data_IF_373151814503
#
_entry.id   IF_373151814503
#
_cell.length_a   1.000
_cell.length_b   1.000
_cell.length_c   1.000
_cell.angle_alpha   90.00
_cell.angle_beta   90.00
_cell.angle_gamma   90.00
#
_symmetry.space_group_name_H-M   'P 1'
#
loop_
_entity.id
_entity.type
_entity.pdbx_description
1 polymer ?
#
# COMPACT_ATOMS: atom_id res chain seq x y z
N UNK A 1 -23.98 -15.01 34.24
CA UNK A 1 -23.53 -15.43 32.61
C UNK A 1 -22.04 -15.71 33.05
N UNK A 2 -21.17 -16.29 32.85
CA UNK A 2 -19.80 -15.64 32.99
C UNK A 2 -19.63 -15.82 31.20
N UNK A 3 -18.64 -14.60 30.91
CA UNK A 3 -18.12 -14.14 29.73
C UNK A 3 -17.51 -15.66 28.72
N UNK A 4 -17.54 -15.69 27.80
CA UNK A 4 -16.87 -16.83 27.30
C UNK A 4 -15.78 -16.54 27.44
N UNK A 5 -14.82 -17.49 27.52
CA UNK A 5 -13.01 -17.50 27.74
C UNK A 5 -12.01 -16.90 26.55
N UNK A 6 -13.16 -17.66 25.31
CA UNK A 6 -12.11 -17.40 24.16
C UNK A 6 -13.47 -17.20 22.90
N UNK A 7 -13.03 -16.72 21.91
CA UNK A 7 -13.07 -16.39 20.82
C UNK A 7 -12.97 -16.99 19.58
N UNK A 8 -13.27 -17.52 18.74
CA UNK A 8 -13.18 -18.29 17.37
C UNK A 8 -13.57 -17.75 16.33
N UNK A 9 -12.63 -17.03 15.33
CA UNK A 9 -12.77 -16.36 14.29
C UNK A 9 -11.92 -16.50 12.94
N UNK A 10 -12.28 -16.87 11.83
CA UNK A 10 -11.93 -16.80 10.52
C UNK A 10 -10.41 -16.55 10.98
N UNK A 11 -9.32 -16.71 10.54
CA UNK A 11 -7.75 -14.90 10.23
C UNK A 11 -8.24 -14.08 9.16
N UNK A 12 -8.19 -13.29 9.53
CA UNK A 12 -8.52 -11.86 9.25
C UNK A 12 -7.06 -11.37 8.09
N UNK A 13 -7.73 -10.22 7.33
CA UNK A 13 -6.87 -9.73 6.58
C UNK A 13 -5.87 -8.56 7.39
N UNK A 14 -5.09 -8.27 7.04
CA UNK A 14 -4.41 -6.81 7.15
C UNK A 14 -4.42 -5.91 6.42
N UNK A 15 -5.41 -5.10 6.24
CA UNK A 15 -5.45 -4.65 4.44
C UNK A 15 -4.36 -2.80 4.18
N UNK A 16 -3.26 -2.98 5.45
CA UNK A 16 -2.68 -1.83 5.71
C UNK A 16 -1.60 -1.92 6.18
N UNK A 17 -0.50 -3.12 5.85
CA UNK A 17 0.71 -3.43 6.49
C UNK A 17 2.14 -2.38 6.17
N UNK A 18 3.01 -1.85 6.79
CA UNK A 18 4.72 -1.17 6.28
C UNK A 18 5.36 -2.75 6.97
N UNK A 19 6.25 -3.48 6.13
CA UNK A 19 7.15 -4.49 6.33
C UNK A 19 8.47 -4.25 6.16
N UNK A 20 8.47 -2.61 5.61
CA UNK A 20 10.14 -2.19 5.67
C UNK A 20 11.14 -2.59 4.54
N UNK A 21 12.52 -2.27 5.03
CA UNK A 21 13.19 -3.24 4.02
C UNK A 21 14.19 -3.27 5.36
N UNK A 22 15.15 -4.60 4.59
CA UNK A 22 16.20 -4.73 5.77
C UNK A 22 16.74 -3.91 5.93
N UNK A 23 17.31 -3.56 7.48
CA UNK A 23 16.97 -5.36 8.24
C UNK A 23 16.23 -5.37 8.60
N UNK A 24 15.23 -4.52 9.12
CA UNK A 24 13.66 -4.09 9.38
C UNK A 24 12.63 -5.63 9.04
N UNK A 25 13.05 -5.66 7.74
CA UNK A 25 11.51 -6.59 7.05
C UNK A 25 12.01 -7.91 7.80
N UNK A 26 13.24 -8.61 8.18
CA UNK A 26 13.73 -10.15 8.39
C UNK A 26 12.72 -10.11 10.15
N UNK A 27 12.59 -9.10 10.73
CA UNK A 27 12.24 -9.34 12.28
C UNK A 27 10.93 -9.03 11.84
N UNK A 28 9.98 -7.71 10.82
CA UNK A 28 8.65 -7.85 10.99
C UNK A 28 7.64 -8.79 10.16
N UNK A 29 8.25 -9.48 9.10
CA UNK A 29 7.59 -10.07 8.21
C UNK A 29 6.87 -11.19 9.28
N UNK A 30 7.44 -11.71 10.01
CA UNK A 30 6.66 -12.90 10.71
C UNK A 30 5.57 -12.67 11.57
N UNK A 31 5.40 -11.56 12.04
CA UNK A 31 4.51 -10.73 12.97
C UNK A 31 3.48 -10.57 12.25
N UNK A 32 2.92 -10.93 11.01
CA UNK A 32 1.97 -10.52 10.57
C UNK A 32 1.10 -11.84 10.84
N UNK A 33 2.03 -13.22 10.86
CA UNK A 33 1.15 -14.66 11.00
C UNK A 33 1.21 -14.36 12.73
N UNK A 34 1.76 -14.32 13.22
CA UNK A 34 1.80 -14.48 15.25
C UNK A 34 0.89 -13.14 15.51
N UNK A 35 0.77 -12.09 14.63
CA UNK A 35 -0.21 -11.18 14.85
C UNK A 35 -1.87 -11.78 14.47
N UNK A 36 -1.78 -13.06 14.19
CA UNK A 36 -3.24 -13.83 13.39
C UNK A 36 -3.90 -13.91 12.27
N UNK A 37 -2.87 -12.85 11.34
CA UNK A 37 -3.05 -12.95 9.83
C UNK A 37 -2.53 -13.33 8.80
N UNK A 38 -3.70 -13.69 8.00
CA UNK A 38 -2.80 -15.32 7.19
C UNK A 38 -2.88 -14.17 5.74
N UNK A 39 -3.25 -12.67 5.39
CA UNK A 39 -3.34 -11.80 4.55
C UNK A 39 -2.92 -10.86 4.80
N UNK A 40 -1.70 -10.08 4.29
CA UNK A 40 -1.11 -8.61 4.04
C UNK A 40 -1.10 -7.75 2.96
N UNK A 41 -1.84 -6.57 3.01
CA UNK A 41 -2.04 -5.64 2.00
C UNK A 41 -0.90 -4.83 2.42
N UNK A 42 0.19 -4.77 1.43
CA UNK A 42 1.50 -4.02 1.84
C UNK A 42 1.76 -2.71 0.95
N UNK A 43 2.01 -1.92 2.04
CA UNK A 43 2.18 -0.22 1.44
C UNK A 43 3.39 -0.22 0.59
N UNK A 44 3.63 0.70 -0.30
CA UNK A 44 4.90 1.02 -1.34
C UNK A 44 5.84 2.26 -1.12
N UNK A 45 5.92 2.63 0.01
CA UNK A 45 6.83 3.72 0.56
C UNK A 45 7.79 3.55 1.05
N UNK A 46 8.58 2.51 0.63
CA UNK A 46 10.23 2.02 0.42
C UNK A 46 11.00 3.38 0.69
N UNK A 47 12.24 2.94 0.81
CA UNK A 47 13.55 4.22 0.17
C UNK A 47 14.44 3.32 -0.68
N UNK A 48 14.02 3.72 -2.36
CA UNK A 48 13.30 4.17 -3.00
C UNK A 48 11.60 3.40 -3.20
N UNK A 49 10.91 4.21 -3.24
CA UNK A 49 8.89 3.88 -3.53
C UNK A 49 8.97 3.09 -4.73
N UNK A 50 8.40 2.07 -4.68
CA UNK A 50 7.45 1.26 -5.26
C UNK A 50 6.95 1.75 -6.34
N UNK A 51 7.68 2.07 -7.34
CA UNK A 51 6.72 2.97 -8.76
C UNK A 51 6.53 2.40 -9.89
N UNK A 52 7.57 0.89 -9.92
CA UNK A 52 7.45 -0.04 -10.95
C UNK A 52 6.74 -1.65 -10.39
N UNK A 53 6.28 -1.86 -11.62
CA UNK A 53 5.71 -3.51 -11.18
C UNK A 53 6.63 -4.27 -11.00
N UNK A 54 7.82 -4.54 -11.56
CA UNK A 54 8.95 -5.51 -11.24
C UNK A 54 9.33 -5.18 -10.07
N UNK A 55 9.98 -4.18 -10.07
CA UNK A 55 10.39 -3.65 -8.09
C UNK A 55 9.68 -4.57 -6.99
N UNK A 56 8.11 -4.15 -7.62
CA UNK A 56 7.13 -4.90 -6.58
C UNK A 56 7.37 -5.92 -6.54
N UNK A 57 6.94 -6.76 -7.77
CA UNK A 57 7.19 -8.32 -7.55
C UNK A 57 7.93 -8.91 -6.79
N UNK A 58 9.61 -8.56 -6.99
CA UNK A 58 10.53 -8.68 -6.44
C UNK A 58 10.59 -8.49 -4.85
N UNK A 59 10.14 -7.38 -4.32
CA UNK A 59 9.49 -7.10 -2.76
C UNK A 59 9.05 -7.96 -2.46
N UNK A 60 7.50 -8.35 -2.96
CA UNK A 60 7.10 -9.61 -2.31
C UNK A 60 7.42 -10.99 -2.63
N UNK A 61 8.54 -11.43 -3.80
CA UNK A 61 9.21 -12.29 -3.48
C UNK A 61 9.84 -12.50 -2.76
N UNK A 62 10.70 -11.91 -1.96
CA UNK A 62 11.40 -11.23 -0.94
C UNK A 62 10.65 -11.47 0.23
N UNK A 63 9.80 -10.67 0.90
CA UNK A 63 8.35 -11.27 1.68
C UNK A 63 8.44 -12.77 1.67
N UNK A 64 7.76 -13.90 0.86
CA UNK A 64 7.28 -14.37 0.50
C UNK A 64 8.49 -15.88 0.82
N UNK A 65 9.79 -15.09 0.82
CA UNK A 65 10.82 -15.94 0.91
C UNK A 65 10.97 -15.74 2.78
N UNK A 66 10.56 -14.77 3.21
CA UNK A 66 10.96 -14.66 5.11
C UNK A 66 9.84 -15.48 5.33
N UNK A 67 8.58 -15.64 4.91
CA UNK A 67 7.15 -16.29 5.46
C UNK A 67 6.30 -16.94 4.79
N UNK A 68 6.55 -18.13 3.71
CA UNK A 68 5.66 -18.39 2.38
C UNK A 68 4.26 -19.09 3.00
N UNK A 69 3.90 -18.64 4.01
CA UNK A 69 2.46 -18.94 4.27
C UNK A 69 1.78 -17.73 4.48
N UNK A 70 2.30 -16.68 4.44
CA UNK A 70 1.17 -15.09 4.57
C UNK A 70 1.12 -15.19 3.02
N UNK A 71 -0.01 -14.50 2.77
CA UNK A 71 -0.29 -14.16 1.43
C UNK A 71 -0.36 -12.64 1.30
N UNK A 72 0.66 -12.20 0.70
CA UNK A 72 1.20 -10.84 0.64
C UNK A 72 0.41 -10.48 -1.06
N UNK A 73 -0.54 -9.16 -1.12
CA UNK A 73 -0.36 -8.50 -1.68
C UNK A 73 -0.19 -7.15 -1.73
N UNK A 74 0.44 -7.14 -3.02
CA UNK A 74 0.98 -5.96 -3.33
C UNK A 74 0.62 -4.42 -3.64
N UNK A 75 0.77 -3.21 -3.56
CA UNK A 75 0.60 -2.29 -4.12
C UNK A 75 1.76 -1.07 -5.17
N UNK A 76 1.52 -0.51 -6.01
CA UNK A 76 2.13 0.88 -6.10
C UNK A 76 2.48 1.98 -5.66
N UNK A 77 3.35 2.97 -5.62
CA UNK A 77 2.88 4.07 -5.22
C UNK A 77 2.77 4.82 -6.06
N UNK A 78 1.96 6.10 -5.70
CA UNK A 78 0.84 6.84 -6.85
C UNK A 78 2.52 8.05 -6.91
N UNK A 79 2.57 7.93 -8.69
CA UNK A 79 3.79 9.20 -8.82
C UNK A 79 4.14 9.32 -9.75
N UNK A 80 4.53 10.27 -10.34
CA UNK A 80 4.60 11.59 -11.62
C UNK A 80 5.14 10.50 -12.92
N UNK A 81 5.66 9.28 -12.66
CA UNK A 81 6.38 8.25 -13.19
C UNK A 81 5.01 7.42 -13.62
N UNK A 82 4.04 7.10 -13.10
CA UNK A 82 2.96 5.79 -12.96
C UNK A 82 2.21 6.33 -14.23
N UNK A 83 2.25 5.29 -14.84
CA UNK A 83 1.50 5.07 -16.59
C UNK A 83 0.36 4.33 -17.01
N UNK A 84 -0.68 4.76 -17.12
CA UNK A 84 -1.54 3.92 -17.58
C UNK A 84 -1.43 2.30 -18.04
N UNK A 85 0.18 2.19 -18.90
CA UNK A 85 0.81 1.04 -19.30
C UNK A 85 1.33 0.41 -18.01
N UNK A 86 1.83 1.24 -17.32
CA UNK A 86 2.28 0.46 -15.84
C UNK A 86 1.51 -0.24 -15.35
N UNK A 87 -0.13 0.24 -15.25
CA UNK A 87 -0.79 -0.23 -14.64
C UNK A 87 -1.47 -1.57 -14.86
N UNK A 88 -1.62 -1.50 -16.27
CA UNK A 88 -1.94 -3.07 -17.06
C UNK A 88 -0.55 -3.76 -16.64
N UNK A 89 0.29 -3.60 -16.75
CA UNK A 89 1.79 -4.40 -16.58
C UNK A 89 1.68 -5.22 -14.86
N UNK A 90 1.72 -4.09 -14.06
CA UNK A 90 0.84 -4.53 -12.55
C UNK A 90 -0.40 -5.13 -12.24
N UNK A 91 -1.55 -4.54 -12.86
CA UNK A 91 -2.23 -5.74 -13.01
C UNK A 91 -2.07 -7.14 -13.05
N UNK A 92 -1.42 -7.37 -14.21
CA UNK A 92 -1.11 -8.35 -15.03
C UNK A 92 -0.35 -9.69 -14.48
N UNK A 93 0.46 -8.70 -13.44
CA UNK A 93 1.37 -8.95 -12.45
C UNK A 93 0.71 -9.43 -11.32
N UNK A 94 0.04 -9.13 -10.89
CA UNK A 94 -1.02 -9.50 -9.74
C UNK A 94 -1.20 -8.48 -8.68
N UNK A 95 -0.27 -7.41 -9.29
CA UNK A 95 -0.46 -6.11 -8.51
C UNK A 95 -2.16 -5.22 -7.84
N UNK A 96 -2.37 -5.66 -6.93
CA UNK A 96 -4.00 -4.89 -7.02
C UNK A 96 -4.59 -3.84 -6.44
N UNK A 97 -3.77 -2.87 -6.09
CA UNK A 97 -3.66 -1.44 -6.17
C UNK A 97 -2.45 -0.66 -5.91
N UNK A 98 -3.13 0.90 -6.04
CA UNK A 98 -2.03 1.81 -5.95
C UNK A 98 -2.28 2.93 -4.82
N UNK A 99 -1.35 3.37 -4.10
CA UNK A 99 -1.45 4.24 -3.06
C UNK A 99 -0.87 5.29 -3.14
N UNK A 100 -1.55 6.31 -2.88
CA UNK A 100 -1.52 7.83 -3.06
C UNK A 100 -0.89 8.23 -1.37
N UNK A 101 -0.27 9.26 -1.26
CA UNK A 101 0.62 9.52 -0.32
C UNK A 101 0.43 11.19 -0.88
N UNK A 102 -0.36 12.34 -0.08
CA UNK A 102 -0.11 13.46 -0.24
C UNK A 102 1.29 14.23 0.42
N UNK A 103 2.04 15.12 -0.77
CA UNK A 103 3.04 15.72 -0.31
C UNK A 103 3.22 16.14 1.23
N UNK A 104 4.37 15.82 1.70
CA UNK A 104 4.81 16.51 3.34
C UNK A 104 4.03 16.02 4.41
N UNK A 105 3.24 14.69 4.54
CA UNK A 105 1.93 14.40 5.10
C UNK A 105 2.86 13.68 5.81
N UNK A 106 3.49 12.99 5.48
CA UNK A 106 4.11 11.69 5.77
C UNK A 106 5.51 11.08 5.58
N UNK A 107 5.82 10.10 6.53
CA UNK A 107 7.40 9.37 6.18
C UNK A 107 7.55 9.40 4.87
N UNK A 108 8.92 10.16 4.61
CA UNK A 108 9.08 9.70 2.90
C UNK A 108 7.72 9.79 1.62
N UNK A 109 7.41 11.49 1.90
CA UNK A 109 6.34 12.07 1.05
C UNK A 109 6.83 12.87 -0.06
N UNK A 110 8.18 13.56 0.60
CA UNK A 110 8.67 14.98 -0.10
C UNK A 110 8.29 14.67 -1.74
N UNK A 111 7.99 13.76 -2.60
CA UNK A 111 7.30 14.00 -3.61
C UNK A 111 5.89 13.69 -4.11
N UNK A 112 4.88 13.86 -3.24
CA UNK A 112 3.42 13.64 -2.87
C UNK A 112 2.86 14.84 -3.74
N UNK A 113 1.84 14.35 -3.84
CA UNK A 113 0.57 14.68 -5.00
C UNK A 113 -0.03 16.09 -4.85
N UNK A 114 0.06 17.31 -5.76
CA UNK A 114 -0.58 18.65 -5.31
C UNK A 114 -2.53 18.32 -5.91
N UNK A 115 -1.95 17.70 -7.43
CA UNK A 115 -2.79 18.01 -7.53
C UNK A 115 -3.49 16.14 -8.36
N UNK A 116 -4.70 15.65 -7.91
CA UNK A 116 -5.08 14.60 -8.51
C UNK A 116 -5.28 14.14 -10.04
N UNK A 117 -5.77 15.84 -10.88
CA UNK A 117 -5.95 15.55 -12.30
C UNK A 117 -5.22 14.98 -13.43
N UNK A 118 -3.26 15.15 -13.17
CA UNK A 118 -2.58 14.81 -13.79
C UNK A 118 -2.61 13.07 -13.81
N UNK A 119 -3.19 12.80 -13.23
CA UNK A 119 -3.52 11.06 -12.50
C UNK A 119 -5.02 10.80 -13.16
N UNK A 120 -5.58 11.40 -14.02
CA UNK A 120 -6.59 10.68 -14.47
C UNK A 120 -6.70 9.29 -15.08
N UNK A 121 -5.90 9.81 -16.15
CA UNK A 121 -5.69 8.42 -16.96
C UNK A 121 -5.05 7.58 -16.75
N UNK A 122 -4.18 7.28 -15.24
CA UNK A 122 -3.83 6.25 -14.62
C UNK A 122 -5.20 5.88 -13.98
N UNK A 123 -6.21 6.46 -13.15
CA UNK A 123 -7.04 6.21 -12.11
C UNK A 123 -8.25 5.88 -13.41
N UNK A 124 -8.52 6.02 -14.71
CA UNK A 124 -9.32 5.67 -15.55
C UNK A 124 -8.82 3.84 -16.07
N UNK A 125 -7.54 3.82 -15.85
CA UNK A 125 -6.85 2.53 -16.50
C UNK A 125 -6.94 1.75 -14.79
N UNK A 126 -6.54 2.01 -13.95
CA UNK A 126 -6.79 1.41 -12.94
C UNK A 126 -8.61 1.10 -12.64
N UNK A 127 -9.45 1.75 -13.10
CA UNK A 127 -10.45 0.89 -13.03
C UNK A 127 -11.18 -0.01 -13.93
N UNK A 128 -10.46 0.28 -15.34
CA UNK A 128 -10.83 -0.99 -16.19
C UNK A 128 -9.92 -2.08 -15.95
N UNK A 129 -8.83 -2.39 -14.88
CA UNK A 129 -8.26 -3.35 -14.52
C UNK A 129 -8.63 -3.58 -12.80
N UNK A 130 -9.93 -3.30 -12.54
CA UNK A 130 -10.58 -3.08 -11.08
C UNK A 130 -9.80 -3.26 -10.06
N UNK A 131 -8.41 -1.95 -9.96
CA UNK A 131 -7.36 -1.97 -9.18
C UNK A 131 -8.11 -1.14 -8.22
N UNK A 132 -7.28 -1.29 -6.86
CA UNK A 132 -7.57 -0.41 -6.21
C UNK A 132 -6.82 1.11 -5.87
N UNK A 133 -7.35 2.14 -5.83
CA UNK A 133 -6.72 3.45 -5.13
C UNK A 133 -6.86 3.59 -3.62
N UNK A 134 -6.00 2.78 -3.30
CA UNK A 134 -5.66 3.86 -1.33
C UNK A 134 -5.25 5.54 -1.37
N UNK A 135 -6.01 5.47 -0.59
CA UNK A 135 -5.90 7.33 -0.17
C UNK A 135 -5.31 7.38 1.03
N UNK A 136 -3.89 7.90 1.36
CA UNK A 136 -3.97 8.38 2.72
C UNK A 136 -4.37 9.96 2.95
N UNK A 137 -5.92 9.97 3.20
CA UNK A 137 -6.94 10.81 3.01
C UNK A 137 -6.41 12.15 4.01
N UNK A 138 -5.20 12.77 4.37
CA UNK A 138 -4.83 14.24 4.86
C UNK A 138 -4.25 14.94 3.92
N UNK A 139 -4.93 16.20 4.07
CA UNK A 139 -4.86 17.65 3.50
C UNK A 139 -3.43 18.03 4.35
N UNK A 140 -2.23 18.13 3.51
CA UNK A 140 -1.01 19.39 4.06
C UNK A 140 -1.28 20.46 5.07
N UNK A 141 -1.01 20.56 5.95
CA UNK A 141 -1.11 21.51 6.86
C UNK A 141 -0.51 23.10 6.31
N UNK A 142 -1.38 23.64 5.23
CA UNK A 142 -0.95 25.30 5.14
C UNK A 142 -1.11 26.00 6.08
N UNK A 143 -0.19 26.32 7.16
CA UNK A 143 -0.30 27.33 7.95
C UNK A 143 -1.33 28.38 7.63
N UNK A 144 -1.24 28.82 6.76
CA UNK A 144 -2.09 30.08 5.31
C UNK A 144 -3.62 29.76 5.33
N UNK A 145 -4.09 28.56 5.40
CA UNK A 145 -5.52 28.95 4.91
C UNK A 145 -6.07 27.52 5.70
N UNK A 146 -6.59 27.61 6.57
CA UNK A 146 -7.25 26.72 7.53
C UNK A 146 -8.68 27.63 7.47
N UNK A 147 -9.50 26.73 6.06
CA UNK A 147 -11.46 27.01 6.23
C UNK A 147 -11.65 25.98 6.52
N UNK A 148 -12.81 25.59 7.80
CA UNK A 148 -13.47 24.87 8.30
C UNK A 148 -14.70 24.90 7.24
N UNK A 149 -14.99 24.53 6.27
CA UNK A 149 -16.73 25.20 5.70
C UNK A 149 -17.65 23.70 5.88
N UNK A 150 -18.38 24.00 7.10
CA UNK A 150 -19.69 23.07 7.65
C UNK A 150 -20.48 23.28 6.10
#
# INVERSE_FOLDING_TARGET
>A
MSSPSDLTVPSPADFHVHLRQAPLTSLLVPHVREGGFDLAYVMPNLTPPLTLPSHTVAYLQHLRSLDPRTHFLGTLYLSPALTPRLIEEAAQAGIVGVKSYPRGVTTNSDGGIENYEVYYEVFEEMEKQNMILNLHGEVPSDHANVRVAL
#
